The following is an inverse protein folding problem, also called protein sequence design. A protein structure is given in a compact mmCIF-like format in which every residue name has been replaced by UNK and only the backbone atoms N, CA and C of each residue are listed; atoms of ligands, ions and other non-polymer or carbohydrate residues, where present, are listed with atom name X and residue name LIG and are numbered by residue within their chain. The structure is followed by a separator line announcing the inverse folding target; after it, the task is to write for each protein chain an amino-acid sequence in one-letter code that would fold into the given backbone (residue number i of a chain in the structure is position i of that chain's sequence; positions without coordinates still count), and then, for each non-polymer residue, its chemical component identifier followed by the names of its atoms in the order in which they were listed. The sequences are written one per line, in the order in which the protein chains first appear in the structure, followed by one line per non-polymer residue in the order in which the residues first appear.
data_IF_713257933136
#
_entry.id   IF_713257933136
#
_cell.length_a   1.000
_cell.length_b   1.000
_cell.length_c   1.000
_cell.angle_alpha   90.00
_cell.angle_beta   90.00
_cell.angle_gamma   90.00
#
_symmetry.space_group_name_H-M   'P 1'
#
loop_
_entity.id
_entity.type
_entity.pdbx_description
1 polymer ?
#
# COMPACT_ATOMS: atom_id res chain seq x y z
N UNK A 1 18.30 -18.18 29.65
CA UNK A 1 17.67 -16.98 29.50
C UNK A 1 16.31 -17.37 29.31
N UNK A 2 15.99 -17.54 30.19
CA UNK A 2 14.04 -17.45 30.44
C UNK A 2 13.41 -16.44 29.54
N UNK A 3 13.00 -17.83 28.30
CA UNK A 3 12.12 -16.69 27.15
C UNK A 3 10.69 -16.68 27.74
N UNK A 4 10.69 -15.30 28.18
CA UNK A 4 9.62 -14.96 29.29
C UNK A 4 8.48 -14.75 28.19
N UNK A 5 7.43 -15.90 28.31
CA UNK A 5 6.43 -15.88 27.57
C UNK A 5 5.57 -14.71 26.93
N UNK A 6 5.62 -13.30 27.35
CA UNK A 6 5.67 -11.99 26.96
C UNK A 6 6.27 -11.69 25.10
N UNK A 7 7.12 -12.17 25.11
CA UNK A 7 8.07 -12.57 23.57
C UNK A 7 7.60 -12.90 22.86
N UNK A 8 6.67 -14.20 22.89
CA UNK A 8 5.85 -15.09 22.08
C UNK A 8 4.18 -14.75 21.85
N UNK A 9 3.92 -13.73 22.65
CA UNK A 9 2.72 -12.86 22.62
C UNK A 9 3.30 -12.07 21.59
N UNK A 10 4.07 -11.19 21.62
CA UNK A 10 4.48 -10.09 20.65
C UNK A 10 4.80 -10.65 19.08
N UNK A 11 5.62 -12.04 19.13
CA UNK A 11 5.77 -12.49 17.73
C UNK A 11 4.72 -12.85 16.85
N UNK A 12 3.72 -13.31 17.96
CA UNK A 12 2.60 -13.41 17.23
C UNK A 12 1.26 -12.56 17.13
N UNK A 13 1.36 -11.53 17.59
CA UNK A 13 1.00 -10.18 17.23
C UNK A 13 1.57 -10.00 15.87
N UNK A 14 3.06 -9.81 15.63
CA UNK A 14 3.87 -9.16 14.56
C UNK A 14 3.54 -9.72 13.31
N UNK A 15 3.33 -11.21 13.81
CA UNK A 15 2.87 -11.69 12.59
C UNK A 15 1.66 -11.99 11.81
N UNK A 16 0.30 -11.66 12.96
CA UNK A 16 -0.53 -11.37 12.71
C UNK A 16 -0.82 -10.12 11.51
N UNK A 17 0.12 -8.74 12.26
CA UNK A 17 -0.39 -8.14 11.42
C UNK A 17 0.59 -7.61 9.98
N UNK A 18 1.75 -8.83 9.91
CA UNK A 18 2.42 -8.60 8.94
C UNK A 18 1.64 -9.64 7.96
N UNK A 19 1.11 -10.66 8.48
CA UNK A 19 0.19 -11.19 7.39
C UNK A 19 -1.30 -10.87 6.99
N UNK A 20 -1.99 -9.30 7.96
CA UNK A 20 -3.09 -8.67 7.60
C UNK A 20 -2.43 -7.79 6.53
N UNK A 21 -1.19 -7.08 6.52
CA UNK A 21 -0.83 -6.30 5.64
C UNK A 21 -0.70 -6.92 4.06
N UNK A 22 0.19 -8.24 4.28
CA UNK A 22 0.26 -9.34 2.80
C UNK A 22 -1.42 -9.20 2.43
N UNK A 23 -2.33 -9.85 3.13
CA UNK A 23 -3.08 -9.56 2.30
C UNK A 23 -4.31 -9.07 1.96
N UNK A 24 -3.69 -7.63 2.78
CA UNK A 24 -4.11 -6.11 2.06
C UNK A 24 -3.95 -5.85 0.74
N UNK A 25 -2.68 -5.98 0.55
CA UNK A 25 -1.35 -5.74 -0.55
C UNK A 25 -1.92 -6.81 -1.96
N UNK A 26 -2.18 -8.17 -1.53
CA UNK A 26 -2.83 -8.90 -2.40
C UNK A 26 -3.93 -8.48 -2.82
N UNK A 27 -5.14 -8.85 -2.10
CA UNK A 27 -6.49 -7.97 -2.49
C UNK A 27 -6.43 -6.75 -2.96
N UNK A 28 -5.48 -6.07 -2.85
CA UNK A 28 -5.15 -4.62 -3.79
C UNK A 28 -5.26 -5.02 -5.38
N UNK A 29 -3.97 -5.66 -5.56
CA UNK A 29 -3.52 -6.46 -6.33
C UNK A 29 -4.24 -7.18 -7.59
N UNK A 30 -5.16 -8.10 -6.34
CA UNK A 30 -6.27 -8.76 -7.18
C UNK A 30 -7.26 -8.26 -7.49
N UNK A 31 -7.62 -7.25 -6.91
CA UNK A 31 -8.59 -5.62 -7.12
C UNK A 31 -8.18 -5.08 -8.72
N UNK A 32 -7.02 -4.58 -8.67
CA UNK A 32 -6.31 -4.27 -9.51
C UNK A 32 -5.97 -4.97 -11.23
N UNK A 33 -6.03 -6.22 -11.10
CA UNK A 33 -5.84 -7.73 -11.80
C UNK A 33 -7.11 -7.36 -13.10
N UNK A 34 -8.48 -7.41 -12.13
CA UNK A 34 -9.44 -7.46 -12.69
C UNK A 34 -10.81 -7.02 -12.81
N UNK A 35 -9.89 -5.53 -12.77
CA UNK A 35 -10.48 -4.23 -13.53
C UNK A 35 -10.23 -4.13 -15.36
N UNK A 36 -9.46 -5.07 -15.63
CA UNK A 36 -8.74 -5.64 -16.94
C UNK A 36 -9.06 -6.22 -17.49
N UNK A 37 -10.09 -7.13 -17.06
CA UNK A 37 -11.27 -8.13 -18.29
C UNK A 37 -12.96 -7.44 -18.67
N UNK A 38 -13.12 -6.00 -18.15
CA UNK A 38 -14.39 -5.67 -18.66
C UNK A 38 -13.71 -4.61 -19.45
N UNK A 39 -13.14 -4.47 -20.77
CA UNK A 39 -12.84 -3.48 -21.66
C UNK A 39 -13.86 -3.14 -22.90
N UNK A 40 -15.00 -3.40 -22.76
CA UNK A 40 -16.04 -2.64 -23.43
C UNK A 40 -15.94 -1.15 -23.14
N UNK A 41 -15.77 -0.03 -24.05
CA UNK A 41 -15.87 1.23 -24.24
C UNK A 41 -14.52 1.83 -22.63
N UNK A 42 -12.94 2.41 -23.46
CA UNK A 42 -12.35 3.09 -22.39
C UNK A 42 -13.16 4.72 -22.12
N UNK A 43 -12.86 5.17 -21.44
CA UNK A 43 -12.43 6.27 -21.51
C UNK A 43 -11.48 7.03 -20.28
N UNK A 44 -10.23 7.18 -20.72
CA UNK A 44 -9.36 7.74 -20.25
C UNK A 44 -8.70 7.24 -19.02
N UNK A 45 -8.02 6.13 -18.87
CA UNK A 45 -7.62 5.55 -18.16
C UNK A 45 -6.56 6.85 -17.17
N UNK A 46 -6.77 6.72 -16.05
CA UNK A 46 -5.88 7.95 -14.76
C UNK A 46 -4.62 7.47 -15.52
N UNK A 47 -3.80 8.06 -16.08
CA UNK A 47 -2.45 9.10 -16.25
C UNK A 47 -1.70 7.96 -14.91
N UNK A 48 -0.80 7.01 -14.95
CA UNK A 48 -0.16 6.53 -13.86
C UNK A 48 0.69 7.54 -13.30
N UNK A 49 0.43 8.34 -12.83
CA UNK A 49 1.03 9.82 -12.17
C UNK A 49 -0.13 9.69 -11.28
N UNK A 50 -1.20 9.87 -11.70
CA UNK A 50 -2.32 10.21 -10.63
C UNK A 50 -2.70 9.06 -9.89
N UNK A 51 -2.66 7.71 -10.80
CA UNK A 51 -2.85 6.16 -9.55
C UNK A 51 -1.68 6.26 -8.87
N UNK A 52 0.35 6.66 -9.03
CA UNK A 52 0.93 6.58 -8.07
C UNK A 52 0.43 8.14 -6.99
N UNK A 53 -0.09 8.84 -7.27
CA UNK A 53 -0.13 9.64 -6.36
C UNK A 53 -1.63 9.62 -5.50
N UNK A 54 -2.49 8.82 -5.81
CA UNK A 54 -3.30 8.15 -4.88
C UNK A 54 -2.78 7.10 -4.09
N UNK A 55 -2.13 6.24 -4.89
CA UNK A 55 -0.83 5.71 -3.67
C UNK A 55 -0.25 6.02 -2.58
N UNK A 56 0.21 7.15 -2.96
CA UNK A 56 1.06 7.93 -2.13
C UNK A 56 0.85 8.39 -1.07
N UNK A 57 -0.67 9.19 -1.31
CA UNK A 57 -1.50 9.84 -0.14
C UNK A 57 -2.20 8.62 0.29
N UNK A 58 -2.84 7.63 -0.12
CA UNK A 58 -2.98 6.90 0.77
C UNK A 58 -2.56 5.64 1.87
N UNK A 59 -0.98 5.54 1.63
CA UNK A 59 -0.11 5.26 2.04
C UNK A 59 0.76 6.37 3.35
N UNK A 60 0.45 7.94 2.88
CA UNK A 60 0.36 9.18 3.72
C UNK A 60 -1.08 8.81 5.28
N UNK A 61 -2.15 8.45 4.85
CA UNK A 61 -3.30 8.39 5.58
C UNK A 61 -3.12 6.94 6.32
N UNK A 62 -2.59 6.35 6.16
CA UNK A 62 -2.13 4.58 7.02
C UNK A 62 -0.90 5.41 7.82
N UNK A 63 -0.24 6.81 7.78
CA UNK A 63 1.10 6.78 8.70
C UNK A 63 2.11 6.15 8.02
N UNK A 64 2.22 5.52 7.36
CA UNK A 64 3.37 4.62 6.76
C UNK A 64 4.33 5.43 5.98
N UNK A 65 3.90 6.38 5.82
CA UNK A 65 4.99 7.35 4.86
C UNK A 65 4.81 8.90 5.70
N UNK A 66 5.51 9.90 6.18
CA UNK A 66 6.05 10.85 6.90
C UNK A 66 5.92 11.93 6.07
N UNK A 67 5.73 13.19 6.56
CA UNK A 67 4.82 14.55 5.46
C UNK A 67 6.35 14.54 4.67
N UNK A 68 7.62 14.68 5.03
CA UNK A 68 8.78 15.17 4.13
C UNK A 68 8.92 14.26 3.01
N UNK A 69 8.58 12.66 3.31
CA UNK A 69 9.12 11.29 2.69
C UNK A 69 7.69 11.38 1.41
N UNK A 70 6.60 12.08 1.82
CA UNK A 70 5.51 11.94 0.99
C UNK A 70 5.45 13.78 -0.51
N UNK A 71 6.12 14.96 0.57
CA UNK A 71 6.38 15.76 -0.59
C UNK A 71 7.60 15.44 -1.51
N UNK A 72 8.79 15.01 -0.69
CA UNK A 72 9.93 14.29 -2.00
C UNK A 72 9.15 13.77 -3.05
N UNK A 73 8.98 12.22 -2.53
CA UNK A 73 7.79 11.08 -3.68
C UNK A 73 6.88 12.40 -4.59
N UNK A 74 6.31 12.78 -3.81
CA UNK A 74 5.34 14.18 -4.82
C UNK A 74 5.66 14.67 -5.94
N UNK A 75 6.58 15.38 -5.64
CA UNK A 75 7.21 15.97 -6.29
C UNK A 75 8.04 15.25 -7.67
N UNK A 76 8.80 13.78 -7.03
CA UNK A 76 9.59 13.63 -8.32
C UNK A 76 8.52 12.88 -9.09
N UNK A 77 7.18 12.36 -8.66
CA UNK A 77 5.73 12.07 -9.57
C UNK A 77 5.89 13.17 -10.15
N UNK A 78 5.63 14.36 -9.91
CA UNK A 78 5.35 15.52 -10.54
C UNK A 78 6.65 16.03 -11.69
N UNK A 79 7.83 15.65 -11.26
CA UNK A 79 8.90 16.22 -12.52
C UNK A 79 9.08 14.89 -13.39
N UNK A 80 8.95 13.37 -13.18
CA UNK A 80 8.87 12.42 -14.29
C UNK A 80 7.89 12.57 -15.50
#
# INVERSE_FOLDING_TARGET
MQIQGWHILVLIALVMIAALVVAIVLIVKAVSKRSHTTAAAAPRQPSGKEQRLAELDDLRARGQVTDAEYEAARADILRS
#
